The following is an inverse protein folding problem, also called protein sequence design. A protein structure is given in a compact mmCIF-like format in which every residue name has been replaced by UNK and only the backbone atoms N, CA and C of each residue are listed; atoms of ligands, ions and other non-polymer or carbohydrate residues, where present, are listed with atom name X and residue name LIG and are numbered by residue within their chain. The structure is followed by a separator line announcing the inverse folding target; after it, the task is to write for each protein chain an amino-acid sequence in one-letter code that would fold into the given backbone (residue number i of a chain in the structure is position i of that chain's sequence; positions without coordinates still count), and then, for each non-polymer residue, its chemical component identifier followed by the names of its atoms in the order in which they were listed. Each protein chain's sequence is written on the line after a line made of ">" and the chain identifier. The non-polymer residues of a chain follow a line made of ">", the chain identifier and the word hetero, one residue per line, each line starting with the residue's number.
data_IF_881002251789
#
_entry.id   IF_881002251789
#
_cell.length_a   1.000
_cell.length_b   1.000
_cell.length_c   1.000
_cell.angle_alpha   90.00
_cell.angle_beta   90.00
_cell.angle_gamma   90.00
#
_symmetry.space_group_name_H-M   'P 1'
#
loop_
_entity.id
_entity.type
_entity.pdbx_description
1 polymer ?
#
# COMPACT_ATOMS: atom_id res chain seq x y z
N UNK A 1 -3.53 -27.53 -13.85
CA UNK A 1 -3.67 -28.49 -12.74
C UNK A 1 -4.54 -27.43 -12.04
N UNK A 2 -5.88 -27.68 -11.63
CA UNK A 2 -6.92 -27.19 -10.95
C UNK A 2 -6.82 -27.84 -9.53
N UNK A 3 -6.03 -26.47 -8.96
CA UNK A 3 -5.84 -26.82 -7.40
C UNK A 3 -7.34 -27.10 -6.69
N UNK A 4 -7.82 -27.93 -6.18
CA UNK A 4 -9.22 -28.10 -5.24
C UNK A 4 -8.80 -27.18 -4.17
N UNK A 5 -8.93 -26.09 -3.86
CA UNK A 5 -8.82 -25.52 -2.46
C UNK A 5 -9.99 -25.63 -1.76
N UNK A 6 -10.09 -26.46 -0.30
CA UNK A 6 -10.77 -27.08 0.89
C UNK A 6 -11.32 -25.59 1.38
N UNK A 7 -12.62 -25.91 2.07
CA UNK A 7 -13.30 -25.31 2.41
C UNK A 7 -12.93 -24.52 3.93
N UNK A 8 -11.61 -25.06 4.54
CA UNK A 8 -11.01 -24.69 5.44
C UNK A 8 -10.29 -23.65 5.25
N UNK A 9 -9.36 -23.66 4.00
CA UNK A 9 -8.26 -22.57 3.25
C UNK A 9 -8.85 -21.26 2.72
N UNK A 10 -10.53 -21.58 2.19
CA UNK A 10 -11.16 -20.55 2.31
C UNK A 10 -11.54 -19.89 3.46
N UNK A 11 -11.95 -20.41 4.66
CA UNK A 11 -12.38 -19.60 5.09
C UNK A 11 -10.84 -18.35 5.75
N UNK A 12 -9.66 -19.61 5.82
CA UNK A 12 -8.46 -18.74 6.41
C UNK A 12 -8.44 -18.03 5.59
N UNK A 13 -8.15 -17.79 4.21
CA UNK A 13 -8.14 -16.93 2.99
C UNK A 13 -8.79 -15.50 3.74
N UNK A 14 -10.44 -15.77 3.70
CA UNK A 14 -11.32 -14.87 3.93
C UNK A 14 -10.88 -13.63 5.12
N UNK A 15 -10.47 -14.88 6.18
CA UNK A 15 -9.70 -14.08 7.37
C UNK A 15 -9.02 -13.30 7.21
N UNK A 16 -7.88 -13.64 6.78
CA UNK A 16 -6.98 -13.21 6.25
C UNK A 16 -6.90 -11.50 5.92
N UNK A 17 -7.99 -12.02 4.45
CA UNK A 17 -7.84 -10.87 3.84
C UNK A 17 -9.19 -9.41 4.28
N UNK A 18 -9.40 -10.38 5.35
CA UNK A 18 -10.41 -9.07 6.26
C UNK A 18 -9.27 -8.74 7.19
N UNK A 19 -8.28 -9.11 7.85
CA UNK A 19 -7.53 -8.40 8.86
C UNK A 19 -7.09 -7.43 7.77
N UNK A 20 -5.95 -7.64 6.27
CA UNK A 20 -5.29 -7.01 5.92
C UNK A 20 -6.17 -5.41 6.02
N UNK A 21 -7.39 -5.42 5.35
CA UNK A 21 -8.34 -4.66 5.23
C UNK A 21 -7.93 -3.42 6.44
N UNK A 22 -8.56 -4.32 7.25
CA UNK A 22 -8.41 -3.65 9.14
C UNK A 22 -7.09 -2.96 8.62
N UNK A 23 -5.83 -3.33 8.51
CA UNK A 23 -5.13 -3.14 8.69
C UNK A 23 -4.64 -2.05 7.79
N UNK A 24 -5.46 -1.65 6.46
CA UNK A 24 -5.32 -0.32 5.76
C UNK A 24 -5.71 0.14 5.60
N UNK A 25 -7.50 0.33 6.47
CA UNK A 25 -7.74 1.47 6.88
C UNK A 25 -7.05 2.27 8.51
N UNK A 26 -6.55 1.05 9.10
CA UNK A 26 -5.76 2.22 10.23
C UNK A 26 -4.18 2.51 9.77
N UNK A 27 -4.03 2.88 8.26
CA UNK A 27 -3.13 3.31 8.34
C UNK A 27 -3.60 4.99 7.47
N UNK A 28 -3.02 6.14 8.10
CA UNK A 28 -3.08 7.57 7.48
C UNK A 28 -1.70 7.85 6.44
N UNK A 29 -2.74 7.86 5.27
CA UNK A 29 -1.31 8.87 4.22
C UNK A 29 -1.86 10.07 3.94
N UNK A 30 -0.80 10.96 3.69
CA UNK A 30 -0.95 12.29 3.35
C UNK A 30 0.55 12.60 2.39
N UNK A 31 0.41 13.34 0.93
CA UNK A 31 1.00 13.50 0.10
C UNK A 31 0.24 14.28 -1.02
N UNK A 32 1.42 15.04 -1.63
CA UNK A 32 0.89 15.57 -3.15
C UNK A 32 1.16 14.85 -4.47
N UNK A 33 0.78 14.70 -5.27
CA UNK A 33 0.97 14.33 -6.56
C UNK A 33 1.84 15.30 -7.32
N UNK A 34 3.17 14.90 -7.61
CA UNK A 34 4.17 16.18 -8.14
C UNK A 34 4.48 15.98 -9.66
N UNK A 35 3.29 15.00 -10.23
CA UNK A 35 4.02 14.50 -11.69
C UNK A 35 2.57 14.39 -12.19
N UNK A 36 2.64 14.71 -13.81
CA UNK A 36 1.69 14.95 -14.54
C UNK A 36 0.95 13.21 -14.52
N UNK A 37 -0.47 13.08 -14.04
CA UNK A 37 -1.36 11.88 -14.04
C UNK A 37 -1.24 10.62 -15.57
N UNK A 38 -0.31 11.30 -16.18
CA UNK A 38 -0.27 9.90 -17.51
C UNK A 38 1.42 9.66 -17.38
N UNK A 39 2.09 10.50 -16.43
CA UNK A 39 3.44 9.95 -16.22
C UNK A 39 3.59 8.53 -15.89
N UNK A 40 4.76 7.97 -16.25
CA UNK A 40 5.04 6.42 -16.09
C UNK A 40 5.55 6.36 -14.82
N UNK A 41 6.55 7.42 -14.52
CA UNK A 41 7.34 7.45 -12.80
C UNK A 41 6.10 8.22 -11.99
N UNK A 42 6.29 7.98 -10.38
CA UNK A 42 5.05 8.49 -9.69
C UNK A 42 6.10 9.51 -8.98
N UNK A 43 6.24 10.72 -8.64
CA UNK A 43 6.64 11.15 -7.56
C UNK A 43 4.90 11.93 -6.53
N UNK A 44 5.82 11.74 -4.94
CA UNK A 44 4.92 12.11 -4.03
C UNK A 44 5.78 13.04 -3.37
N UNK A 45 4.99 14.41 -2.98
CA UNK A 45 5.79 15.24 -2.62
C UNK A 45 4.91 15.38 -0.83
N UNK A 46 5.52 16.05 -0.06
CA UNK A 46 5.06 16.74 1.28
C UNK A 46 4.37 14.41 2.06
N UNK A 47 5.02 13.61 1.39
CA UNK A 47 4.12 12.18 1.55
C UNK A 47 4.52 11.95 3.21
N UNK A 48 3.69 11.53 3.78
CA UNK A 48 3.88 11.38 5.27
C UNK A 48 2.76 10.24 5.46
N UNK A 49 2.92 8.82 6.08
CA UNK A 49 2.67 7.77 6.65
C UNK A 49 2.56 7.23 8.50
N UNK A 50 1.15 7.61 8.88
CA UNK A 50 1.14 6.98 10.07
C UNK A 50 0.20 5.66 10.20
N UNK A 51 0.73 5.01 10.99
CA UNK A 51 -0.13 3.65 11.47
C UNK A 51 -0.12 3.28 13.25
N UNK A 52 -2.02 3.11 13.42
CA UNK A 52 -1.94 2.81 15.01
C UNK A 52 -0.94 4.44 15.60
N UNK A 53 -0.94 5.44 15.31
CA UNK A 53 -0.61 6.72 16.37
C UNK A 53 1.04 6.73 15.78
N UNK A 54 1.53 6.02 15.22
CA UNK A 54 3.48 5.95 15.00
C UNK A 54 3.19 6.93 13.37
N UNK A 55 4.29 7.52 13.34
CA UNK A 55 4.64 8.08 12.24
C UNK A 55 5.86 7.09 12.07
N UNK A 56 5.50 6.58 10.49
CA UNK A 56 6.44 5.66 9.99
C UNK A 56 7.57 6.73 9.23
N UNK A 57 6.82 7.14 8.26
CA UNK A 57 7.60 8.18 7.52
C UNK A 57 6.92 9.34 7.14
N UNK A 58 7.55 10.71 7.89
CA UNK A 58 7.14 12.23 8.20
C UNK A 58 8.01 13.12 7.05
N UNK A 59 7.26 13.95 6.77
CA UNK A 59 7.74 14.86 5.57
C UNK A 59 8.72 14.50 4.16
N UNK A 60 8.37 13.22 3.48
CA UNK A 60 9.43 12.52 2.83
C UNK A 60 8.76 13.01 1.22
N UNK A 61 9.76 12.91 0.37
CA UNK A 61 9.65 12.71 -1.00
C UNK A 61 9.79 11.63 -1.33
N UNK A 62 8.79 10.64 -1.74
CA UNK A 62 8.77 9.34 -2.44
C UNK A 62 8.80 9.59 -3.86
N UNK A 63 9.75 8.87 -4.76
CA UNK A 63 10.03 8.87 -6.00
C UNK A 63 10.16 7.55 -6.71
N UNK A 64 8.86 7.10 -7.43
CA UNK A 64 9.70 5.46 -7.94
C UNK A 64 9.20 5.88 -9.52
N UNK A 65 10.74 5.37 -9.81
CA UNK A 65 10.58 5.71 -11.57
C UNK A 65 10.65 4.35 -11.70
N UNK A 66 9.90 4.24 -13.22
CA UNK A 66 9.56 2.95 -14.05
C UNK A 66 11.03 2.30 -14.35
N UNK A 67 11.49 1.10 -14.27
CA UNK A 67 12.56 0.75 -15.12
C UNK A 67 13.60 0.81 -13.91
N UNK A 68 13.35 1.30 -13.24
CA UNK A 68 15.06 1.34 -11.90
C UNK A 68 14.29 0.57 -10.94
N UNK A 69 15.41 -0.31 -10.20
CA UNK A 69 15.23 -0.96 -8.89
C UNK A 69 15.63 -0.19 -7.97
N UNK A 70 14.83 0.01 -7.03
CA UNK A 70 15.03 0.75 -5.74
C UNK A 70 15.35 0.05 -4.81
#
# INVERSE_FOLDING_TARGET
>A
NGVKISTAEKELINKLEKILLLNADARACTGVLAVHPRSRDIKIDNFSINFHGVDILADTKLELKSGRRY
#
